data_IF_337175663188
#
_entry.id   IF_337175663188
#
_cell.length_a   1.000
_cell.length_b   1.000
_cell.length_c   1.000
_cell.angle_alpha   90.00
_cell.angle_beta   90.00
_cell.angle_gamma   90.00
#
_symmetry.space_group_name_H-M   'P 1'
#
loop_
_entity.id
_entity.type
_entity.pdbx_description
1 polymer ?
#
# COMPACT_ATOMS: atom_id res chain seq x y z
N UNK A 1 -1.81 0.85 -20.00
CA UNK A 1 -2.12 0.83 -18.78
C UNK A 1 -2.95 1.98 -17.74
N UNK A 2 -3.93 1.59 -16.87
CA UNK A 2 -4.29 2.29 -16.35
C UNK A 2 -4.14 1.63 -14.95
N UNK A 3 -3.78 2.61 -13.67
CA UNK A 3 -3.51 2.03 -12.28
C UNK A 3 -4.07 3.14 -11.08
N UNK A 4 -4.36 2.61 -10.21
CA UNK A 4 -4.95 3.37 -9.12
C UNK A 4 -4.02 3.61 -8.63
N UNK A 5 -3.88 5.24 -8.03
CA UNK A 5 -3.31 5.75 -7.19
C UNK A 5 -3.42 6.41 -5.71
N UNK A 6 -3.15 6.01 -4.61
CA UNK A 6 -3.58 6.36 -3.42
C UNK A 6 -2.74 7.73 -3.13
N UNK A 7 -3.55 8.97 -2.43
CA UNK A 7 -2.36 9.84 -2.52
C UNK A 7 -2.80 10.15 -0.54
N UNK A 8 -1.82 10.02 0.19
CA UNK A 8 -1.22 10.46 0.89
C UNK A 8 -0.67 12.23 1.41
N UNK A 9 -1.71 13.26 2.14
CA UNK A 9 -0.64 14.59 2.79
C UNK A 9 1.07 13.65 3.50
N UNK A 10 1.63 14.26 3.18
CA UNK A 10 3.11 13.93 4.04
C UNK A 10 3.28 15.32 4.64
N UNK A 11 3.38 15.71 5.72
CA UNK A 11 3.46 16.70 6.32
C UNK A 11 5.03 17.12 6.55
N UNK A 12 5.71 16.56 6.56
CA UNK A 12 7.23 16.68 6.58
C UNK A 12 7.84 17.02 5.52
N UNK A 13 7.55 17.17 4.15
CA UNK A 13 8.02 17.45 2.89
C UNK A 13 7.00 18.83 2.77
N UNK A 14 5.78 18.81 3.00
CA UNK A 14 4.80 19.53 2.48
C UNK A 14 3.92 19.55 1.41
N UNK A 15 3.95 18.20 1.28
CA UNK A 15 3.28 17.42 -0.01
C UNK A 15 2.65 16.28 0.31
N UNK A 16 2.90 14.85 -1.16
CA UNK A 16 1.95 14.03 -1.00
C UNK A 16 2.73 12.72 -1.00
N UNK A 17 2.57 11.59 -0.50
CA UNK A 17 3.06 10.28 -0.84
C UNK A 17 1.64 9.95 -1.96
N UNK A 18 2.40 9.44 -2.88
CA UNK A 18 1.89 8.68 -3.63
C UNK A 18 2.55 6.92 -3.76
N UNK A 19 1.00 6.19 -3.58
CA UNK A 19 1.28 4.57 -3.58
C UNK A 19 0.73 4.13 -4.53
N UNK A 20 1.19 3.10 -5.52
CA UNK A 20 0.66 2.45 -6.92
C UNK A 20 0.20 0.95 -6.11
N UNK A 21 -0.71 0.29 -5.41
CA UNK A 21 -1.14 -0.86 -4.76
C UNK A 21 -1.12 -1.74 -5.93
N UNK A 22 -1.25 -1.78 -6.94
CA UNK A 22 -1.60 -3.07 -8.08
C UNK A 22 0.32 -3.46 -8.45
N UNK A 23 1.35 -2.27 -8.48
CA UNK A 23 2.34 -2.49 -8.94
C UNK A 23 3.44 -2.18 -7.33
N UNK A 24 2.89 -2.52 -6.35
CA UNK A 24 3.98 -2.21 -5.27
C UNK A 24 4.67 -0.90 -5.13
N UNK A 25 4.70 0.23 -5.98
CA UNK A 25 5.53 0.97 -5.87
C UNK A 25 5.03 2.22 -5.08
N UNK A 26 5.91 3.08 -4.22
CA UNK A 26 5.34 4.32 -3.84
C UNK A 26 6.64 5.70 -3.79
N UNK A 27 6.18 6.39 -4.01
CA UNK A 27 6.61 7.82 -4.58
C UNK A 27 6.29 9.23 -3.64
N UNK A 28 6.99 10.07 -3.90
CA UNK A 28 6.53 11.31 -3.22
C UNK A 28 6.55 12.70 -4.25
N UNK A 29 5.94 13.64 -3.98
CA UNK A 29 6.14 15.01 -4.37
C UNK A 29 5.51 16.63 -4.09
N UNK A 30 5.59 17.34 -4.48
CA UNK A 30 5.51 18.64 -3.25
C UNK A 30 4.55 19.04 -3.49
N UNK A 31 3.22 18.40 -4.74
CA UNK A 31 1.53 18.49 -5.33
C UNK A 31 1.42 17.43 -5.51
N UNK A 32 -0.32 16.95 -5.78
CA UNK A 32 -0.76 16.10 -6.42
C UNK A 32 -0.30 15.69 -7.61
N UNK A 33 -0.14 16.85 -8.27
CA UNK A 33 0.17 16.17 -9.88
C UNK A 33 1.82 16.24 -10.14
N UNK A 34 2.75 16.85 -9.18
CA UNK A 34 3.85 15.95 -9.50
C UNK A 34 4.28 14.61 -8.27
N UNK A 35 3.54 14.48 -7.35
CA UNK A 35 3.46 13.02 -6.77
C UNK A 35 2.60 12.31 -7.77
N UNK A 36 1.87 12.07 -8.22
CA UNK A 36 1.01 11.53 -9.72
C UNK A 36 2.06 11.21 -10.63
N UNK A 37 2.81 11.95 -11.12
CA UNK A 37 3.90 12.16 -12.55
C UNK A 37 5.02 11.00 -11.56
N UNK A 38 5.61 11.58 -10.84
CA UNK A 38 6.48 10.84 -10.07
C UNK A 38 5.90 9.11 -9.73
N UNK A 39 4.59 8.87 -9.79
CA UNK A 39 4.14 7.95 -9.11
C UNK A 39 4.34 6.88 -11.01
N UNK A 40 3.93 7.71 -12.06
CA UNK A 40 4.03 7.17 -13.01
C UNK A 40 5.31 6.78 -13.69
N UNK A 41 6.54 6.96 -13.36
CA UNK A 41 7.37 7.21 -13.42
C UNK A 41 7.88 5.98 -12.85
N UNK A 42 7.95 5.54 -11.41
CA UNK A 42 8.46 4.88 -10.67
C UNK A 42 7.85 3.56 -10.75
N UNK A 43 6.58 3.29 -11.23
CA UNK A 43 5.59 2.48 -11.89
C UNK A 43 5.77 1.84 -13.23
N UNK A 44 6.44 2.83 -13.93
CA UNK A 44 7.14 2.74 -15.08
C UNK A 44 7.90 1.14 -15.35
N UNK A 45 9.03 2.47 -14.43
CA UNK A 45 10.42 1.82 -14.49
C UNK A 45 9.80 0.22 -13.71
N UNK A 46 9.19 -0.41 -12.53
CA UNK A 46 8.76 -1.52 -11.91
C UNK A 46 8.39 -2.30 -13.16
N UNK A 47 7.87 -2.03 -14.01
CA UNK A 47 7.08 -3.18 -15.22
C UNK A 47 7.75 -3.26 -15.76
N UNK A 48 8.81 -2.36 -16.47
CA UNK A 48 10.02 -2.46 -17.30
C UNK A 48 10.61 -3.78 -16.86
N UNK A 49 11.16 -3.35 -15.61
CA UNK A 49 12.11 -4.71 -14.44
C UNK A 49 10.88 -5.78 -14.78
N UNK A 50 10.24 -5.77 -14.27
CA UNK A 50 9.20 -7.47 -14.15
C UNK A 50 8.70 -7.71 -15.68
N UNK A 51 8.87 -7.54 -16.69
CA UNK A 51 8.67 -7.51 -17.75
C UNK A 51 10.13 -8.16 -18.17
N UNK A 52 11.08 -7.48 -17.99
CA UNK A 52 12.63 -8.21 -18.36
C UNK A 52 13.15 -9.34 -17.43
N UNK A 53 12.89 -9.45 -16.03
CA UNK A 53 12.53 -10.62 -15.59
C UNK A 53 11.54 -11.93 -15.02
N UNK A 54 10.54 -11.63 -16.36
CA UNK A 54 9.60 -12.40 -17.19
C UNK A 54 8.61 -12.79 -16.19
N UNK A 55 8.21 -11.85 -15.02
CA UNK A 55 7.41 -12.02 -14.44
C UNK A 55 6.05 -11.17 -15.13
N UNK A 56 4.66 -11.53 -14.71
CA UNK A 56 3.49 -11.00 -15.10
C UNK A 56 3.59 -9.44 -14.91
N UNK A 57 3.18 -8.98 -15.64
CA UNK A 57 2.82 -7.71 -15.05
C UNK A 57 1.00 -7.46 -15.03
N UNK A 58 0.79 -6.74 -13.85
CA UNK A 58 -0.69 -6.34 -12.86
C UNK A 58 -1.16 -5.58 -14.09
N UNK A 59 -2.21 -5.94 -14.26
CA UNK A 59 -3.67 -5.38 -15.12
C UNK A 59 -4.50 -5.02 -14.30
N UNK A 60 -4.47 -4.05 -13.80
CA UNK A 60 -5.81 -3.22 -13.04
C UNK A 60 -6.96 -2.82 -13.94
N UNK A 61 -8.29 -3.83 -13.96
CA UNK A 61 -9.69 -3.83 -14.29
C UNK A 61 -10.44 -2.88 -13.65
N UNK A 62 -11.03 -2.12 -14.83
CA UNK A 62 -11.63 -0.31 -14.31
C UNK A 62 -12.34 -1.06 -13.43
N UNK A 63 -13.29 0.19 -12.61
CA UNK A 63 -13.68 -0.20 -11.51
C UNK A 63 -13.12 -0.59 -9.72
N UNK A 64 -11.83 -0.07 -9.54
CA UNK A 64 -11.70 -0.16 -8.28
C UNK A 64 -11.89 0.95 -7.28
N UNK A 65 -12.62 0.26 -5.98
CA UNK A 65 -13.09 0.82 -5.06
C UNK A 65 -12.07 1.23 -4.06
N UNK A 66 -11.58 2.69 -3.93
CA UNK A 66 -10.92 2.93 -2.79
C UNK A 66 -11.85 3.09 -1.60
N UNK A 67 -11.42 2.61 -0.34
CA UNK A 67 -12.15 2.34 0.92
C UNK A 67 -11.50 2.94 1.45
N UNK A 68 -11.64 3.68 2.89
CA UNK A 68 -10.85 3.66 4.55
C UNK A 68 -11.90 2.90 5.33
N UNK A 69 -11.70 2.54 6.61
CA UNK A 69 -11.97 2.06 7.55
C UNK A 69 -11.37 2.39 8.98
N UNK A 70 -12.01 2.80 9.74
CA UNK A 70 -11.86 3.84 10.98
C UNK A 70 -11.87 1.97 11.82
N UNK A 71 -10.62 1.72 12.96
CA UNK A 71 -10.57 0.61 13.39
C UNK A 71 -10.39 1.30 15.11
N UNK A 72 -11.32 1.20 15.83
CA UNK A 72 -11.87 1.32 17.12
C UNK A 72 -10.40 0.41 18.50
N UNK A 73 -9.65 1.65 19.13
CA UNK A 73 -8.81 1.40 19.92
C UNK A 73 -9.38 0.16 20.70
N UNK A 74 -10.16 -0.26 21.07
CA UNK A 74 -10.69 -1.21 21.78
C UNK A 74 -11.05 -2.59 21.46
N UNK A 75 -11.32 -2.69 20.09
CA UNK A 75 -11.29 -4.08 19.79
C UNK A 75 -9.88 -4.68 19.06
N UNK A 76 -8.56 -3.97 19.30
CA UNK A 76 -7.37 -4.01 19.09
C UNK A 76 -7.17 -4.82 20.84
N UNK A 77 -7.51 -4.09 21.81
CA UNK A 77 -7.14 -4.91 23.33
C UNK A 77 -7.41 -6.13 23.74
N UNK A 78 -8.37 -6.70 22.83
CA UNK A 78 -9.04 -7.96 22.49
C UNK A 78 -8.04 -9.43 21.98
N UNK A 79 -6.91 -8.27 21.50
CA UNK A 79 -6.08 -9.73 20.51
C UNK A 79 -5.01 -10.38 21.46
N UNK A 80 -4.40 -9.19 22.27
CA UNK A 80 -3.15 -9.61 23.30
C UNK A 80 -3.53 -9.94 24.29
N UNK A 81 -5.20 -10.61 24.86
CA UNK A 81 -5.16 -11.06 26.13
C UNK A 81 -5.16 -12.56 25.93
N UNK A 82 -5.73 -12.77 25.00
CA UNK A 82 -5.99 -14.25 24.77
C UNK A 82 -4.50 -15.31 24.56
N UNK A 83 -3.92 -15.38 25.42
CA UNK A 83 -2.45 -15.80 24.63
C UNK A 83 -1.42 -16.71 25.85
N UNK A 84 -2.26 -17.79 26.84
CA UNK A 84 -2.05 -18.39 27.88
C UNK A 84 -2.73 -19.16 28.13
N UNK A 85 -3.19 -20.53 27.35
CA UNK A 85 -3.57 -21.29 28.26
C UNK A 85 -2.75 -22.93 27.21
N UNK A 86 -2.40 -23.63 28.08
CA UNK A 86 -2.22 -25.04 27.87
C UNK A 86 -0.37 -25.38 28.37
N UNK A 87 -0.12 -26.30 29.22
CA UNK A 87 0.99 -26.87 30.01
C UNK A 87 0.46 -27.69 31.05
N UNK A 88 -0.46 -28.57 31.61
CA UNK A 88 -0.74 -29.21 32.33
C UNK A 88 0.68 -30.52 32.43
N UNK A 89 1.68 -30.72 33.29
CA UNK A 89 2.55 -31.56 33.08
C UNK A 89 2.87 -32.42 34.32
N UNK A 90 2.00 -33.37 34.64
CA UNK A 90 2.07 -34.34 36.05
C UNK A 90 3.60 -35.09 35.50
N UNK A 91 3.94 -34.92 36.83
CA UNK A 91 5.39 -36.33 36.70
C UNK A 91 5.78 -36.03 37.93
#
# INVERSE_FOLDING_TARGET
>A
MHYTVVLLPEPDIDGYVAYVPAVGVTSQGYSIQHALEMAAEAASLRLEIMAEDGQEMPIEQPGAIVGSIEVGRAELALVTAGGTGGGAGSG
#
